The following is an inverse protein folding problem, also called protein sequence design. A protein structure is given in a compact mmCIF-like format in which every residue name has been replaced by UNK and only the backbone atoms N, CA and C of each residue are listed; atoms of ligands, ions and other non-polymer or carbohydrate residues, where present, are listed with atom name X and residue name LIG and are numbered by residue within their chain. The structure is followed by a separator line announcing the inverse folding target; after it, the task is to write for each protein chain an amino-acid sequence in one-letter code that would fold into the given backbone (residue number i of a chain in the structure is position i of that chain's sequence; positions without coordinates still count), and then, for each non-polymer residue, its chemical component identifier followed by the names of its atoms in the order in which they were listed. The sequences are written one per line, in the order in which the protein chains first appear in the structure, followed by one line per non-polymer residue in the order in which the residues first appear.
data_IF_670867094330
#
_entry.id   IF_670867094330
#
_cell.length_a   1.000
_cell.length_b   1.000
_cell.length_c   1.000
_cell.angle_alpha   90.00
_cell.angle_beta   90.00
_cell.angle_gamma   90.00
#
_symmetry.space_group_name_H-M   'P 1'
#
loop_
_entity.id
_entity.type
_entity.pdbx_description
1 polymer ?
#
# COMPACT_ATOMS: atom_id res chain seq x y z
N UNK A 1 7.81 -22.03 -4.65
CA UNK A 1 8.39 -23.16 -3.98
C UNK A 1 8.06 -24.76 -4.74
N UNK A 2 7.21 -25.08 -5.15
CA UNK A 2 7.52 -26.90 -6.31
C UNK A 2 8.56 -26.95 -6.46
N UNK A 3 8.81 -25.96 -7.73
CA UNK A 3 9.57 -26.07 -8.98
C UNK A 3 11.52 -26.07 -8.74
N UNK A 4 11.72 -24.74 -7.21
CA UNK A 4 12.99 -24.76 -6.24
C UNK A 4 13.03 -26.32 -5.44
N UNK A 5 12.30 -26.83 -4.98
CA UNK A 5 12.26 -27.61 -3.84
C UNK A 5 12.82 -29.45 -5.23
N UNK A 6 12.17 -29.21 -6.78
CA UNK A 6 13.12 -30.12 -7.76
C UNK A 6 14.06 -29.85 -8.87
N UNK A 7 14.20 -28.72 -8.46
CA UNK A 7 15.35 -27.79 -9.40
C UNK A 7 14.90 -27.88 -10.64
N UNK A 8 13.35 -27.55 -10.86
CA UNK A 8 13.16 -27.64 -12.02
C UNK A 8 12.96 -25.77 -12.99
N UNK A 9 13.78 -25.38 -13.60
CA UNK A 9 13.56 -24.13 -13.70
C UNK A 9 13.05 -23.25 -14.58
N UNK A 10 12.33 -24.64 -15.29
CA UNK A 10 11.18 -23.99 -16.18
C UNK A 10 10.22 -24.07 -16.08
N UNK A 11 9.55 -24.66 -14.52
CA UNK A 11 8.44 -24.58 -14.05
C UNK A 11 8.85 -23.42 -12.67
N UNK A 12 9.91 -23.12 -12.45
CA UNK A 12 10.05 -21.94 -11.16
C UNK A 12 10.25 -20.69 -12.32
N UNK A 13 10.47 -20.74 -13.75
CA UNK A 13 10.23 -19.78 -14.50
C UNK A 13 8.75 -19.39 -14.93
N UNK A 14 8.23 -20.04 -15.03
CA UNK A 14 6.12 -20.19 -15.89
C UNK A 14 5.60 -19.59 -14.37
N UNK A 15 6.03 -19.88 -13.06
CA UNK A 15 5.53 -19.37 -11.91
C UNK A 15 6.24 -17.68 -11.96
N UNK A 16 7.40 -17.64 -11.99
CA UNK A 16 7.80 -16.17 -11.95
C UNK A 16 6.72 -15.84 -13.05
N UNK A 17 6.46 -15.64 -14.29
CA UNK A 17 6.12 -15.44 -15.35
C UNK A 17 4.63 -14.51 -14.96
N UNK A 18 4.12 -15.66 -14.79
CA UNK A 18 2.64 -15.60 -14.29
C UNK A 18 2.26 -14.97 -12.86
N UNK A 19 3.21 -14.31 -11.76
CA UNK A 19 3.61 -14.00 -10.77
C UNK A 19 3.36 -12.54 -10.84
N UNK A 20 4.38 -12.16 -12.05
CA UNK A 20 4.55 -11.34 -12.32
C UNK A 20 4.39 -10.33 -12.90
N UNK A 21 3.01 -11.07 -14.03
CA UNK A 21 2.38 -10.25 -14.74
C UNK A 21 1.11 -9.70 -14.39
N UNK A 22 1.00 -9.65 -13.19
CA UNK A 22 -0.46 -9.28 -12.07
C UNK A 22 0.63 -7.41 -11.64
N UNK A 23 1.78 -7.75 -11.81
CA UNK A 23 2.47 -6.23 -11.68
C UNK A 23 2.21 -5.51 -12.33
N UNK A 24 1.10 -4.57 -12.70
CA UNK A 24 0.79 -3.36 -13.57
C UNK A 24 0.01 -2.32 -12.91
N UNK A 25 -0.44 -1.27 -13.70
CA UNK A 25 -1.15 -0.26 -13.20
C UNK A 25 -2.87 -0.16 -14.36
N UNK A 26 -3.59 0.62 -14.00
CA UNK A 26 -4.16 1.39 -14.80
C UNK A 26 -5.66 0.15 -14.85
N UNK A 27 -5.24 -0.91 -14.34
CA UNK A 27 -6.64 -1.72 -14.62
C UNK A 27 -7.50 -1.79 -14.18
N UNK A 28 -9.04 -2.17 -14.49
CA UNK A 28 -10.12 -2.16 -13.35
C UNK A 28 -9.70 -2.52 -11.90
N UNK A 29 -9.35 -3.56 -11.77
CA UNK A 29 -9.19 -4.40 -10.07
C UNK A 29 -7.23 -3.91 -10.12
N UNK A 30 -6.82 -3.87 -9.16
CA UNK A 30 -5.29 -3.89 -8.37
C UNK A 30 -5.05 -2.15 -8.84
N UNK A 31 -3.73 -2.23 -8.39
CA UNK A 31 -2.86 -0.82 -8.84
C UNK A 31 -3.41 0.14 -9.92
N UNK A 32 -4.21 0.91 -9.04
CA UNK A 32 -4.85 2.44 -10.15
C UNK A 32 -3.66 3.24 -9.90
N UNK A 33 -3.97 3.99 -11.56
CA UNK A 33 -3.15 4.86 -11.97
C UNK A 33 -2.76 6.20 -11.16
N UNK A 34 -3.63 6.54 -10.08
CA UNK A 34 -3.12 7.33 -9.00
C UNK A 34 -2.44 6.84 -7.86
N UNK A 35 -1.93 5.35 -7.71
CA UNK A 35 -1.60 4.61 -6.57
C UNK A 35 -2.10 4.23 -5.98
N UNK A 36 -3.56 4.76 -6.09
CA UNK A 36 -4.92 3.99 -5.04
C UNK A 36 -4.89 2.52 -5.34
N UNK A 37 -5.51 1.06 -4.58
CA UNK A 37 -5.64 -0.07 -4.92
C UNK A 37 -7.11 0.06 -4.85
N UNK A 38 -7.99 -1.12 -5.75
CA UNK A 38 -9.25 -0.91 -5.89
C UNK A 38 -8.81 -2.97 -6.44
N UNK A 39 -10.24 -3.56 -5.64
CA UNK A 39 -10.48 -5.01 -5.87
C UNK A 39 -12.23 -5.13 -5.22
N UNK A 40 -13.10 -5.83 -6.38
CA UNK A 40 -13.93 -6.09 -5.90
C UNK A 40 -14.59 -4.61 -6.52
N UNK A 41 -14.77 -4.57 -7.79
CA UNK A 41 -14.85 -3.56 -8.67
C UNK A 41 -14.35 -2.00 -8.17
N UNK A 42 -15.27 -0.98 -8.63
CA UNK A 42 -14.46 0.36 -7.91
C UNK A 42 -14.58 0.50 -6.80
N UNK A 43 -14.24 -0.39 -5.46
CA UNK A 43 -13.82 -0.01 -4.43
C UNK A 43 -12.25 0.09 -3.29
N UNK A 44 -12.24 0.71 -2.61
CA UNK A 44 -10.89 1.28 -2.53
C UNK A 44 -10.35 0.16 -1.19
N UNK A 45 -9.23 -0.45 -1.79
CA UNK A 45 -8.72 -1.98 -0.91
C UNK A 45 -7.21 -1.78 -0.22
N UNK A 46 -7.01 -0.68 0.04
CA UNK A 46 -5.75 -0.39 0.63
C UNK A 46 -5.47 -1.10 1.89
N UNK A 47 -6.00 -1.27 2.41
CA UNK A 47 -5.60 -1.46 3.79
C UNK A 47 -5.78 -3.42 4.06
N UNK A 48 -6.53 -3.96 2.91
CA UNK A 48 -6.60 -5.14 2.99
C UNK A 48 -6.20 -5.80 1.88
N UNK A 49 -6.46 -6.18 0.41
CA UNK A 49 -6.13 -6.47 -0.56
C UNK A 49 -5.13 -5.85 -1.61
N UNK A 50 -5.10 -4.70 -1.18
CA UNK A 50 -3.73 -4.12 -1.59
C UNK A 50 -2.48 -4.24 -0.82
N UNK A 51 -3.07 -4.27 0.63
CA UNK A 51 -1.79 -4.33 1.38
C UNK A 51 -0.87 -5.92 1.40
N UNK A 52 -1.87 -6.80 1.31
CA UNK A 52 -1.85 -8.36 0.69
C UNK A 52 -0.77 -8.29 -0.59
N UNK A 53 -1.04 -7.50 -1.60
CA UNK A 53 -0.67 -7.52 -2.75
C UNK A 53 0.55 -6.91 -2.85
N UNK A 54 1.08 -5.96 -1.97
CA UNK A 54 2.40 -5.44 -1.67
C UNK A 54 2.94 -5.85 -1.35
N UNK A 55 2.73 -6.65 0.24
CA UNK A 55 3.11 -7.56 1.29
C UNK A 55 4.35 -8.80 0.50
N UNK A 56 3.29 -9.49 -0.10
CA UNK A 56 3.43 -11.05 -0.95
C UNK A 56 4.56 -10.57 -2.39
N UNK A 57 4.19 -9.59 -3.06
CA UNK A 57 5.42 -9.10 -4.20
C UNK A 57 6.37 -8.21 -3.44
N UNK A 58 6.27 -7.62 -2.61
CA UNK A 58 7.40 -7.12 -2.26
C UNK A 58 8.78 -8.18 -1.33
N UNK A 59 7.55 -9.40 -0.76
CA UNK A 59 8.58 -10.60 -0.30
C UNK A 59 9.25 -11.03 -1.79
N UNK A 60 8.59 -11.41 -2.43
CA UNK A 60 8.87 -12.02 -3.91
C UNK A 60 10.41 -11.07 -4.50
N UNK A 61 9.78 -9.78 -4.70
CA UNK A 61 11.18 -8.87 -5.02
C UNK A 61 12.09 -9.27 -4.30
N UNK A 62 12.00 -9.58 -3.37
CA UNK A 62 13.09 -9.08 -1.93
C UNK A 62 13.87 -10.61 -2.21
N UNK A 63 13.30 -11.70 -2.34
CA UNK A 63 13.69 -12.95 -2.37
C UNK A 63 14.98 -13.49 -3.33
N UNK A 64 14.01 -12.49 -4.98
CA UNK A 64 14.89 -12.77 -5.96
C UNK A 64 15.80 -12.15 -6.81
N UNK A 65 16.29 -10.87 -5.71
CA UNK A 65 17.10 -9.47 -5.83
C UNK A 65 18.00 -10.15 -6.36
N UNK A 66 18.98 -10.16 -7.86
CA UNK A 66 19.85 -10.09 -8.21
C UNK A 66 20.68 -11.82 -8.55
N UNK A 67 19.02 -12.24 -9.22
CA UNK A 67 18.99 -13.40 -9.41
C UNK A 67 18.21 -13.47 -11.22
N UNK A 68 18.31 -14.23 -12.04
CA UNK A 68 18.00 -14.34 -13.09
C UNK A 68 16.08 -14.15 -12.81
N UNK A 69 15.52 -14.32 -12.10
CA UNK A 69 14.48 -14.19 -11.38
C UNK A 69 14.06 -12.92 -11.31
N UNK A 70 14.26 -12.08 -10.78
CA UNK A 70 14.61 -10.73 -10.52
C UNK A 70 13.67 -10.28 -11.34
N UNK A 71 12.59 -8.91 -10.48
CA UNK A 71 11.68 -8.22 -11.27
C UNK A 71 12.69 -7.33 -11.91
N UNK A 72 12.20 -6.90 -13.43
CA UNK A 72 12.68 -5.80 -14.10
C UNK A 72 12.72 -4.48 -13.69
N UNK A 73 12.81 -3.39 -14.13
CA UNK A 73 13.12 -2.02 -13.71
C UNK A 73 11.65 -1.43 -13.39
N UNK A 74 11.04 -1.78 -14.55
CA UNK A 74 9.70 -1.26 -14.91
C UNK A 74 8.65 -1.84 -13.85
N UNK A 75 9.01 -3.59 -13.36
CA UNK A 75 7.73 -3.92 -12.28
C UNK A 75 8.51 -3.39 -10.96
N UNK A 76 9.76 -3.70 -10.94
CA UNK A 76 10.70 -2.89 -9.75
C UNK A 76 9.87 -1.23 -9.29
N UNK A 77 9.47 -0.61 -10.29
CA UNK A 77 9.50 0.70 -10.61
C UNK A 77 7.96 0.55 -9.64
N UNK A 78 7.39 0.25 -10.34
CA UNK A 78 5.58 -0.05 -10.12
C UNK A 78 5.47 -0.24 -8.80
N UNK A 79 6.16 -1.46 -8.06
CA UNK A 79 5.66 -1.27 -6.70
C UNK A 79 6.67 -0.44 -5.74
N UNK A 80 7.41 -0.12 -6.15
CA UNK A 80 8.55 1.10 -5.59
C UNK A 80 7.65 2.51 -5.39
N UNK A 81 6.45 2.30 -6.69
CA UNK A 81 6.16 3.99 -7.02
C UNK A 81 4.13 3.95 -5.76
N UNK A 82 4.01 2.38 -5.67
CA UNK A 82 2.91 1.83 -4.72
C UNK A 82 2.95 2.44 -3.30
N UNK A 83 4.21 1.59 -3.15
CA UNK A 83 4.14 2.48 -1.17
C UNK A 83 4.46 3.71 -1.62
N UNK A 84 5.63 4.25 -2.35
CA UNK A 84 6.14 6.25 -1.84
C UNK A 84 4.95 6.71 -2.43
N UNK A 85 4.23 6.50 -3.50
CA UNK A 85 3.01 7.76 -3.99
C UNK A 85 1.80 7.20 -3.59
N UNK A 86 1.59 5.75 -3.30
CA UNK A 86 -0.01 5.33 -2.50
C UNK A 86 0.52 5.49 -1.03
N UNK A 87 0.82 4.42 -0.24
CA UNK A 87 1.04 3.79 1.18
C UNK A 87 1.50 4.93 1.96
N UNK A 88 2.82 5.61 1.38
CA UNK A 88 3.46 6.76 2.11
C UNK A 88 2.41 7.34 2.39
N UNK A 89 1.33 8.13 1.89
CA UNK A 89 0.53 8.91 1.82
C UNK A 89 -0.75 8.79 3.16
N UNK A 90 -0.81 7.84 3.31
CA UNK A 90 -2.17 7.28 4.23
C UNK A 90 -1.58 6.37 5.53
N UNK A 91 -0.45 6.82 5.60
CA UNK A 91 0.31 6.39 7.08
C UNK A 91 0.89 7.50 7.76
N UNK A 92 0.65 7.57 9.04
CA UNK A 92 1.09 8.67 9.77
C UNK A 92 1.48 7.48 11.02
N UNK A 93 2.73 8.19 11.35
CA UNK A 93 3.30 7.68 12.57
C UNK A 93 3.17 6.24 12.98
N UNK A 94 2.89 5.28 12.03
CA UNK A 94 3.30 3.74 12.41
C UNK A 94 1.80 3.42 12.64
N UNK A 95 0.64 4.56 11.88
CA UNK A 95 -1.22 4.29 12.06
C UNK A 95 -1.12 4.27 10.86
N UNK A 96 -1.81 3.21 9.96
CA UNK A 96 -2.73 3.10 8.79
C UNK A 96 -3.80 4.45 8.75
N UNK A 97 -3.96 5.23 7.98
CA UNK A 97 -5.38 5.95 7.89
C UNK A 97 -7.04 5.24 7.88
N UNK A 98 -7.74 5.64 9.14
CA UNK A 98 -8.93 4.82 8.97
C UNK A 98 -9.78 4.43 7.53
N UNK A 99 -9.61 5.75 7.05
CA UNK A 99 -10.28 5.78 5.50
C UNK A 99 -9.83 4.55 4.76
N UNK A 100 -8.66 4.12 4.85
CA UNK A 100 -8.14 3.22 3.48
C UNK A 100 -7.59 1.82 4.88
N UNK A 101 -8.33 1.27 5.77
CA UNK A 101 -8.36 0.22 6.40
C UNK A 101 -10.13 -0.74 5.06
N UNK A 102 -10.42 -0.31 4.78
CA UNK A 102 -11.96 -1.03 4.17
C UNK A 102 -12.92 -1.39 5.53
N UNK A 103 -13.17 -2.20 4.52
CA UNK A 103 -14.46 -3.23 5.91
C UNK A 103 -13.36 -3.46 7.75
N UNK A 104 -12.25 -4.05 7.53
CA UNK A 104 -11.35 -4.35 8.72
C UNK A 104 -10.73 -3.13 9.36
N UNK A 105 -12.13 -2.64 10.40
CA UNK A 105 -11.81 -1.45 11.64
C UNK A 105 -11.92 -2.05 12.61
N UNK A 106 -11.17 -3.05 13.04
CA UNK A 106 -10.66 -3.54 14.25
C UNK A 106 -9.58 -3.11 15.28
N UNK A 107 -10.01 -3.45 16.81
CA UNK A 107 -8.73 -3.04 17.58
C UNK A 107 -7.72 -3.05 16.89
N UNK A 108 -6.37 -2.13 17.16
CA UNK A 108 -5.38 -2.15 16.54
C UNK A 108 -4.82 -2.50 15.08
N UNK A 109 -5.93 -2.26 13.88
CA UNK A 109 -6.15 -2.87 12.57
C UNK A 109 -4.52 -1.43 11.96
N UNK A 110 -5.30 -0.80 12.08
CA UNK A 110 -3.95 0.85 11.98
C UNK A 110 -3.05 -0.01 12.33
N UNK A 111 -2.44 0.02 13.57
CA UNK A 111 -0.95 -0.51 13.59
C UNK A 111 -0.42 -1.62 13.30
N UNK A 112 -1.02 -2.62 13.55
CA UNK A 112 -0.70 -3.76 12.25
C UNK A 112 -0.66 -4.11 11.07
N UNK A 113 -1.55 -3.21 10.38
CA UNK A 113 -2.00 -2.96 9.11
C UNK A 113 -0.55 -1.98 8.51
N UNK A 114 0.24 -0.77 9.27
CA UNK A 114 0.72 0.17 8.95
C UNK A 114 2.23 -0.82 9.40
N UNK A 115 2.31 -1.52 10.29
CA UNK A 115 3.59 -2.45 10.55
C UNK A 115 4.22 -3.27 9.51
N UNK A 116 3.25 -4.07 8.82
CA UNK A 116 3.33 -4.77 7.69
C UNK A 116 4.35 -4.00 6.84
N UNK A 117 3.82 -2.94 6.38
CA UNK A 117 4.56 -2.10 4.98
C UNK A 117 5.88 -1.67 5.97
N UNK A 118 6.54 -1.99 7.25
CA UNK A 118 7.89 -1.85 7.06
C UNK A 118 8.75 -3.18 6.48
N UNK A 119 7.98 -4.18 6.54
CA UNK A 119 8.58 -5.30 6.47
C UNK A 119 8.64 -5.52 5.15
N UNK A 120 7.72 -5.13 4.15
CA UNK A 120 7.13 -4.51 2.92
C UNK A 120 8.64 -4.13 2.01
N UNK A 121 8.62 -2.76 2.73
CA UNK A 121 9.78 -2.10 2.87
C UNK A 121 11.13 -1.82 2.55
N UNK A 122 11.26 -2.82 3.60
CA UNK A 122 12.70 -3.35 3.85
C UNK A 122 13.01 -4.69 2.81
N UNK A 123 12.35 -5.17 2.05
CA UNK A 123 11.93 -5.99 0.79
C UNK A 123 12.51 -5.76 -0.16
N UNK A 124 11.99 -4.87 -0.59
CA UNK A 124 11.30 -3.56 -1.88
C UNK A 124 13.32 -3.22 -1.85
N UNK A 125 13.29 -2.83 -1.08
CA UNK A 125 15.15 -1.85 -1.23
C UNK A 125 15.72 -3.04 -1.45
N UNK A 126 15.91 -4.18 -1.22
CA UNK A 126 16.78 -5.16 -2.50
C UNK A 126 16.85 -4.64 -3.84
N UNK A 127 16.27 -4.94 -4.38
CA UNK A 127 15.59 -4.49 -5.69
C UNK A 127 15.68 -3.13 -6.43
N UNK A 128 15.84 -2.31 -5.84
CA UNK A 128 15.54 -0.81 -5.76
C UNK A 128 16.70 0.09 -5.89
N UNK A 129 16.35 1.28 -6.31
CA UNK A 129 17.42 2.06 -7.14
C UNK A 129 17.74 2.88 -5.40
N UNK A 130 19.57 3.65 -4.90
CA UNK A 130 19.46 4.10 -4.43
C UNK A 130 18.45 5.44 -4.25
N UNK A 131 17.91 6.12 -4.73
CA UNK A 131 17.25 7.29 -4.99
C UNK A 131 15.90 6.59 -4.01
N UNK A 132 14.96 5.28 -4.64
CA UNK A 132 13.94 4.69 -3.88
C UNK A 132 14.48 4.58 -2.79
N UNK A 133 15.45 3.86 -2.43
CA UNK A 133 16.06 3.31 -1.29
C UNK A 133 16.17 4.26 -0.04
N UNK A 134 16.59 5.38 -0.21
CA UNK A 134 16.82 6.99 0.19
C UNK A 134 15.24 7.00 0.75
N UNK A 135 14.26 7.43 -0.31
CA UNK A 135 12.59 7.62 -0.36
C UNK A 135 11.60 6.43 1.42
N UNK A 136 12.24 5.30 0.84
CA UNK A 136 12.07 4.40 1.50
C UNK A 136 12.32 4.53 3.34
N UNK A 137 13.70 4.57 3.18
CA UNK A 137 14.66 4.76 4.38
C UNK A 137 14.10 6.23 5.07
N UNK A 138 13.28 7.33 4.51
CA UNK A 138 12.53 8.81 4.92
C UNK A 138 11.29 7.84 5.32
N UNK A 139 10.72 7.43 4.78
CA UNK A 139 9.21 6.16 5.09
C UNK A 139 9.33 5.83 6.74
N UNK A 140 10.36 4.94 6.58
CA UNK A 140 10.69 4.40 8.08
C UNK A 140 11.06 4.82 8.73
N UNK A 141 11.65 6.36 9.20
CA UNK A 141 12.19 7.17 9.87
C UNK A 141 10.78 7.89 9.90
N UNK A 142 10.04 7.78 9.00
CA UNK A 142 8.88 8.60 10.02
C UNK A 142 7.73 8.15 10.66
N UNK A 143 7.76 6.89 10.39
CA UNK A 143 6.86 6.02 10.58
C UNK A 143 7.34 5.31 11.72
N UNK A 144 8.42 4.65 12.24
CA UNK A 144 8.70 3.73 12.81
C UNK A 144 9.61 4.39 14.20
N UNK A 145 10.64 5.34 13.81
CA UNK A 145 11.70 6.12 14.78
C UNK A 145 10.69 6.54 16.25
N UNK A 146 11.56 6.11 17.14
CA UNK A 146 10.68 6.59 18.32
C UNK A 146 10.64 8.19 18.47
N UNK A 147 11.46 8.67 17.88
CA UNK A 147 11.88 10.49 18.56
C UNK A 147 11.55 10.92 17.45
N UNK A 148 11.10 11.31 16.45
CA UNK A 148 10.90 12.37 15.11
C UNK A 148 9.66 12.99 15.89
N UNK A 149 9.84 14.44 15.76
CA UNK A 149 9.08 15.51 16.39
C UNK A 149 8.12 15.72 15.28
N UNK A 150 8.50 15.52 14.02
CA UNK A 150 7.61 15.95 12.73
C UNK A 150 8.16 15.35 11.45
N UNK A 151 7.49 15.34 10.12
CA UNK A 151 7.75 14.89 9.13
C UNK A 151 8.15 15.81 7.84
N UNK A 152 9.38 15.39 7.37
CA UNK A 152 9.76 16.13 6.36
C UNK A 152 8.70 16.59 4.54
N UNK A 153 7.85 15.07 5.00
CA UNK A 153 7.10 14.76 3.63
C UNK A 153 5.64 15.54 3.76
N UNK A 154 5.71 16.63 3.50
CA UNK A 154 4.45 17.32 3.50
C UNK A 154 3.96 17.80 1.99
N UNK A 155 2.71 18.07 1.93
CA UNK A 155 1.91 18.59 0.60
C UNK A 155 0.52 18.21 0.43
N UNK A 156 -0.10 17.51 -0.17
CA UNK A 156 -1.24 17.25 -1.03
C UNK A 156 -1.33 16.10 -1.89
N UNK A 157 -2.12 15.03 -1.81
CA UNK A 157 -2.82 13.41 -2.57
C UNK A 157 -4.09 13.49 -2.86
N UNK A 158 -4.57 13.61 -4.33
CA UNK A 158 -5.71 13.42 -4.45
C UNK A 158 -5.60 11.96 -4.88
N UNK A 159 -6.26 11.23 -4.36
CA UNK A 159 -6.86 9.36 -5.33
C UNK A 159 -7.94 9.73 -6.31
N UNK A 160 -7.95 10.17 -7.27
CA UNK A 160 -9.47 10.51 -7.63
C UNK A 160 -9.80 9.28 -8.56
N UNK A 161 -9.33 7.82 -8.41
CA UNK A 161 -9.67 6.92 -8.96
C UNK A 161 -10.73 6.15 -7.46
N UNK A 162 -10.01 6.70 -6.39
CA UNK A 162 -11.03 6.21 -5.28
C UNK A 162 -11.68 7.45 -4.12
N UNK A 163 -11.99 8.55 -4.62
CA UNK A 163 -12.43 9.93 -4.18
C UNK A 163 -12.22 9.95 -3.08
N UNK A 164 -10.21 9.80 -2.35
CA UNK A 164 -9.78 9.66 -1.17
C UNK A 164 -8.69 11.11 -1.70
N UNK A 165 -8.99 11.85 -0.26
CA UNK A 165 -7.63 13.14 -0.39
C UNK A 165 -6.77 13.18 0.65
N UNK A 166 -5.59 12.95 1.04
CA UNK A 166 -4.65 13.21 1.81
C UNK A 166 -4.08 14.52 1.68
N UNK A 167 -4.13 15.63 3.05
CA UNK A 167 -3.42 16.75 2.97
C UNK A 167 -2.08 16.37 4.12
N UNK A 168 -0.73 16.06 3.85
CA UNK A 168 -0.08 16.36 5.13
C UNK A 168 0.87 17.72 5.69
N UNK A 169 0.55 17.91 6.41
CA UNK A 169 2.17 18.76 7.07
C UNK A 169 2.97 18.23 8.12
N UNK A 170 4.17 18.79 8.88
CA UNK A 170 5.07 18.36 9.55
C UNK A 170 4.71 17.80 10.82
N UNK A 171 3.68 18.33 11.21
CA UNK A 171 3.50 17.94 12.69
C UNK A 171 1.75 16.82 12.52
N UNK A 172 0.96 17.05 11.26
CA UNK A 172 0.03 16.47 11.32
C UNK A 172 -0.69 16.04 10.12
N UNK A 173 -1.61 14.89 9.71
CA UNK A 173 -2.16 14.66 8.74
C UNK A 173 -3.54 14.62 8.72
N UNK A 174 -4.19 14.83 7.74
CA UNK A 174 -5.82 15.09 7.46
C UNK A 174 -6.18 14.09 6.16
N UNK A 175 -7.28 13.26 6.06
CA UNK A 175 -7.72 12.07 5.20
C UNK A 175 -9.32 12.66 5.15
N UNK A 176 -9.83 12.64 3.75
CA UNK A 176 -10.57 12.86 3.71
C UNK A 176 -11.38 11.81 2.42
N UNK A 177 -12.71 10.77 2.40
CA UNK A 177 -13.12 9.88 1.62
C UNK A 177 -14.67 10.39 1.44
N UNK A 178 -14.86 10.60 0.47
CA UNK A 178 -15.61 10.97 -0.27
C UNK A 178 -16.84 9.94 -1.18
N UNK A 179 -17.87 10.26 -1.21
CA UNK A 179 -18.95 9.25 -1.94
C UNK A 179 -18.95 9.91 -3.48
N UNK A 180 -19.18 9.68 -4.53
CA UNK A 180 -19.38 9.23 -5.76
C UNK A 180 -20.34 8.11 -6.59
N UNK A 181 -20.14 8.39 -7.53
CA UNK A 181 -21.10 7.70 -8.51
C UNK A 181 -19.65 6.34 -9.38
N UNK A 182 -18.71 6.75 -9.15
CA UNK A 182 -17.21 6.29 -9.47
C UNK A 182 -16.75 5.55 -8.84
N UNK A 183 -16.71 5.56 -7.40
CA UNK A 183 -16.84 4.79 -6.55
C UNK A 183 -17.68 3.88 -5.63
N UNK A 184 -17.83 2.97 -5.16
CA UNK A 184 -18.86 2.26 -4.29
C UNK A 184 -18.17 2.52 -2.24
N UNK A 185 -18.80 2.22 -1.51
CA UNK A 185 -18.49 2.44 -0.71
C UNK A 185 -17.77 0.83 -0.02
N UNK A 186 -17.27 0.90 1.35
CA UNK A 186 -16.64 -0.49 1.69
C UNK A 186 -17.56 -1.95 1.61
N UNK A 187 -17.41 -2.92 1.71
CA UNK A 187 -17.99 -4.15 1.24
C UNK A 187 -18.15 -5.04 2.34
N UNK A 188 -19.54 -5.03 3.04
CA UNK A 188 -20.32 -6.23 4.01
C UNK A 188 -19.76 -7.04 4.21
N UNK A 189 -19.03 -7.69 4.15
CA UNK A 189 -18.47 -9.39 4.10
C UNK A 189 -17.63 -9.48 4.87
N UNK A 190 -18.05 -10.76 5.79
CA UNK A 190 -17.75 -11.17 6.88
C UNK A 190 -17.81 -10.73 8.07
N UNK A 191 -19.17 -9.97 8.40
CA UNK A 191 -19.61 -9.06 9.21
C UNK A 191 -18.84 -8.66 9.67
N UNK A 192 -17.38 -7.56 9.20
CA UNK A 192 -16.43 -7.11 9.76
C UNK A 192 -16.44 -5.64 10.27
N UNK A 193 -17.45 -5.22 9.01
CA UNK A 193 -17.87 -4.08 9.44
C UNK A 193 -19.71 -3.69 8.52
N UNK A 194 -20.26 -3.57 9.04
CA UNK A 194 -21.92 -4.12 8.81
C UNK A 194 -22.32 -1.98 8.14
N UNK A 195 -21.40 -1.45 8.43
CA UNK A 195 -21.95 0.25 8.18
C UNK A 195 -20.42 0.62 7.40
N UNK A 196 -19.67 -0.17 6.90
CA UNK A 196 -19.04 0.34 5.51
C UNK A 196 -19.53 0.85 4.66
N UNK A 197 -20.36 0.75 3.90
CA UNK A 197 -21.32 1.32 2.72
C UNK A 197 -21.05 3.27 2.92
N UNK A 198 -21.23 3.26 4.59
CA UNK A 198 -21.19 4.71 5.04
C UNK A 198 -19.93 5.14 4.81
N UNK A 199 -18.58 4.82 4.82
CA UNK A 199 -17.17 5.00 5.40
C UNK A 199 -16.70 6.21 3.94
N UNK A 200 -17.05 5.99 3.28
CA UNK A 200 -17.45 7.37 1.70
C UNK A 200 -18.05 8.36 1.74
N UNK A 201 -18.63 8.71 2.72
CA UNK A 201 -19.73 9.83 3.09
C UNK A 201 -19.92 10.97 3.70
N UNK A 202 -17.95 11.45 3.26
CA UNK A 202 -17.17 12.88 3.60
C UNK A 202 -16.44 12.63 5.13
N UNK A 203 -15.99 11.27 5.20
CA UNK A 203 -15.15 10.73 6.47
C UNK A 203 -14.25 11.51 6.50
N UNK A 204 -13.94 12.25 7.37
CA UNK A 204 -12.55 13.39 7.38
C UNK A 204 -11.82 12.78 9.12
N UNK A 205 -10.88 12.49 9.08
CA UNK A 205 -10.15 12.36 10.01
C UNK A 205 -8.45 13.06 9.80
N UNK A 206 -8.17 13.34 11.38
CA UNK A 206 -6.92 14.00 11.83
C UNK A 206 -6.06 13.32 12.74
N UNK A 207 -5.05 13.27 12.07
CA UNK A 207 -3.77 12.92 12.81
C UNK A 207 -2.45 13.48 13.77
N UNK A 208 -2.71 13.95 14.57
CA UNK A 208 -1.65 15.15 15.40
C UNK A 208 -0.71 14.24 16.01
N UNK A 209 0.50 15.00 16.83
CA UNK A 209 1.35 14.49 17.84
C UNK A 209 0.45 14.48 18.75
N UNK A 210 0.85 13.22 19.58
CA UNK A 210 0.36 13.33 20.61
C UNK A 210 -1.11 12.34 20.79
N UNK A 211 -1.96 11.92 19.45
CA UNK A 211 -2.55 10.84 19.21
C UNK A 211 -2.41 9.15 19.97
#
# INVERSE_FOLDING_TARGET
MRGLLQDDFELVKAARDTIVSEIMTGMQEGIKSDWSFHQHGPQQQFGNYGLAFLTEMSSYSGLFAGTVFALNKEQQGILNSFLLNGYRWIVWKGYMDVNALDRQLFHSGQIHKAFSLAFATNALMRGSSAEDIRQMNEFLKDNYAPERKGSAFIGHKHFWDSDQTVHRFSTWMASVKMASDRVIGTELVNEDNLKGFYMGDGALYTYCRGD
#
